data_IF_649841433313
#
_entry.id   IF_649841433313
#
_cell.length_a   1.000
_cell.length_b   1.000
_cell.length_c   1.000
_cell.angle_alpha   90.00
_cell.angle_beta   90.00
_cell.angle_gamma   90.00
#
_symmetry.space_group_name_H-M   'P 1'
#
loop_
_entity.id
_entity.type
_entity.pdbx_description
1 polymer ?
#
# COMPACT_ATOMS: atom_id res chain seq x y z
N UNK A 1 5.59 13.90 14.65
CA UNK A 1 6.56 12.68 13.09
C UNK A 1 5.28 12.88 12.46
N UNK A 2 4.92 13.02 11.08
CA UNK A 2 3.49 12.50 10.28
C UNK A 2 4.54 11.07 9.73
N UNK A 3 3.99 9.74 9.96
CA UNK A 3 4.23 8.76 10.00
C UNK A 3 4.35 8.50 8.30
N UNK A 4 2.95 9.42 7.15
CA UNK A 4 3.04 8.80 6.01
C UNK A 4 4.21 9.75 5.59
N UNK A 5 4.56 10.99 5.55
CA UNK A 5 5.97 11.28 5.22
C UNK A 5 6.90 11.02 5.59
N UNK A 6 7.32 10.20 6.32
CA UNK A 6 8.76 9.02 6.70
C UNK A 6 8.77 8.02 6.18
N UNK A 7 6.96 7.35 5.54
CA UNK A 7 6.82 5.93 5.69
C UNK A 7 7.41 6.52 3.76
N UNK A 8 6.99 7.64 3.01
CA UNK A 8 6.91 7.86 1.95
C UNK A 8 8.57 8.41 1.72
N UNK A 9 9.11 8.86 2.29
CA UNK A 9 10.64 9.26 2.31
C UNK A 9 11.51 8.31 2.45
N UNK A 10 11.16 7.47 3.28
CA UNK A 10 12.15 5.77 3.60
C UNK A 10 11.71 4.98 2.33
N UNK A 11 10.88 5.02 1.82
CA UNK A 11 10.51 4.54 0.71
C UNK A 11 11.53 4.93 -1.05
N UNK A 12 11.37 5.97 -0.42
CA UNK A 12 11.80 6.77 -1.90
C UNK A 12 13.65 6.72 -1.33
N UNK A 13 14.13 6.82 -0.07
CA UNK A 13 15.42 6.10 -0.23
C UNK A 13 16.36 4.92 -0.24
N UNK A 14 15.07 4.19 -0.40
CA UNK A 14 15.34 2.90 -0.34
C UNK A 14 15.56 2.56 -2.21
N UNK A 15 14.34 3.04 -2.69
CA UNK A 15 14.21 2.41 -3.77
C UNK A 15 15.38 3.71 -4.86
N UNK A 16 15.78 4.64 -4.46
CA UNK A 16 16.99 5.41 -4.67
C UNK A 16 17.90 4.53 -4.66
N UNK A 17 18.57 4.07 -3.80
CA UNK A 17 19.87 2.86 -3.53
C UNK A 17 19.35 2.31 -4.24
N UNK A 18 18.78 1.38 -4.13
CA UNK A 18 18.42 0.11 -5.07
C UNK A 18 19.05 0.49 -6.09
N UNK A 19 18.20 1.40 -6.67
CA UNK A 19 18.68 1.76 -8.58
C UNK A 19 19.79 1.84 -8.86
N UNK A 20 20.63 3.29 -7.28
CA UNK A 20 22.19 3.40 -7.33
C UNK A 20 22.86 2.13 -7.61
N UNK A 21 22.58 1.19 -7.04
CA UNK A 21 23.54 -0.20 -6.75
C UNK A 21 23.45 -1.19 -8.23
N UNK A 22 22.38 -0.61 -9.16
CA UNK A 22 21.53 -1.72 -10.05
C UNK A 22 21.33 -3.47 -8.85
N UNK A 23 20.42 -3.05 -7.53
CA UNK A 23 20.40 -4.47 -6.97
C UNK A 23 18.65 -4.23 -7.68
N UNK A 24 18.69 -5.45 -7.44
CA UNK A 24 17.37 -6.05 -7.70
C UNK A 24 16.11 -5.50 -6.57
N UNK A 25 15.17 -4.74 -6.67
CA UNK A 25 14.10 -4.02 -6.18
C UNK A 25 13.54 -4.77 -5.08
N UNK A 26 13.25 -4.56 -3.90
CA UNK A 26 12.49 -5.36 -2.95
C UNK A 26 10.97 -4.92 -2.77
N UNK A 27 10.30 -3.94 -3.69
CA UNK A 27 8.75 -3.58 -4.08
C UNK A 27 8.38 -3.65 -5.24
N UNK A 28 7.07 -4.01 -5.65
CA UNK A 28 6.53 -4.36 -6.95
C UNK A 28 7.26 -3.65 -7.86
N UNK A 29 8.11 -4.72 -8.80
CA UNK A 29 8.80 -3.56 -9.93
C UNK A 29 7.98 -2.80 -10.89
N UNK A 30 6.85 -3.26 -11.07
CA UNK A 30 5.85 -2.80 -12.08
C UNK A 30 4.84 -2.24 -11.57
N UNK A 31 4.11 -0.92 -12.12
CA UNK A 31 3.14 0.24 -11.82
C UNK A 31 1.86 -0.97 -11.20
N UNK A 32 1.76 -1.64 -12.06
CA UNK A 32 0.38 -2.64 -11.71
C UNK A 32 0.77 -3.08 -10.47
N UNK A 33 1.66 -3.91 -10.19
CA UNK A 33 2.13 -4.36 -8.73
C UNK A 33 1.36 -2.91 -7.51
N UNK A 34 2.18 -1.70 -7.92
CA UNK A 34 1.60 -1.15 -7.00
C UNK A 34 0.47 -0.76 -6.99
N UNK A 35 -0.29 -0.44 -7.98
CA UNK A 35 -1.90 -0.02 -7.82
C UNK A 35 -2.70 -1.36 -7.46
N UNK A 36 -2.07 -2.90 -7.47
CA UNK A 36 -2.84 -4.07 -6.95
C UNK A 36 -2.71 -3.52 -4.94
N UNK A 37 -0.89 -2.95 -5.18
CA UNK A 37 -1.21 -2.82 -3.45
C UNK A 37 -2.64 -2.14 -2.83
N UNK A 38 -3.13 -0.58 -3.54
CA UNK A 38 -3.56 0.06 -3.54
C UNK A 38 -4.93 -0.48 -3.70
N UNK A 39 -5.29 -1.12 -4.46
CA UNK A 39 -6.36 -1.66 -4.35
C UNK A 39 -7.04 -2.58 -3.33
N UNK A 40 -5.80 -3.75 -3.01
CA UNK A 40 -6.13 -4.52 -1.76
C UNK A 40 -6.45 -3.62 -0.27
N UNK A 41 -5.55 -2.38 -0.17
CA UNK A 41 -6.11 -1.04 1.14
C UNK A 41 -7.51 -0.67 1.05
N UNK A 42 -7.70 -0.11 -0.44
CA UNK A 42 -9.22 0.27 -0.71
C UNK A 42 -9.90 -0.64 -0.40
N UNK A 43 -9.99 -1.93 -0.91
CA UNK A 43 -11.21 -3.38 -0.95
C UNK A 43 -11.18 -2.99 0.69
N UNK A 44 -10.03 -3.64 1.57
CA UNK A 44 -10.44 -3.26 3.18
C UNK A 44 -11.03 -2.64 3.69
N UNK A 45 -10.74 -1.40 3.23
CA UNK A 45 -11.53 -0.11 3.86
C UNK A 45 -12.74 0.19 3.95
N UNK A 46 -12.83 -0.46 2.43
CA UNK A 46 -14.09 -0.30 1.71
C UNK A 46 -15.25 -1.60 2.72
N UNK A 47 -14.43 -2.86 3.06
CA UNK A 47 -15.08 -3.40 3.73
C UNK A 47 -15.88 -3.33 5.06
N UNK A 48 -14.31 -2.93 5.42
CA UNK A 48 -14.68 -2.50 7.31
C UNK A 48 -15.96 -1.46 7.60
N UNK A 49 -15.82 -0.30 6.48
CA UNK A 49 -17.17 0.87 5.80
C UNK A 49 -18.47 -0.11 6.11
N UNK A 50 -18.49 -1.04 5.32
CA UNK A 50 -19.81 -1.64 4.78
C UNK A 50 -20.17 -2.46 5.88
N UNK A 51 -19.23 -3.91 6.51
CA UNK A 51 -19.75 -4.62 7.57
C UNK A 51 -20.57 -4.43 8.10
N UNK A 52 -20.70 -2.97 9.15
CA UNK A 52 -21.99 -3.08 10.13
C UNK A 52 -23.37 -3.19 9.32
N UNK A 53 -23.33 -2.50 7.85
CA UNK A 53 -24.51 -2.87 7.32
C UNK A 53 -24.87 -3.75 7.24
N UNK A 54 -23.75 -4.55 6.41
CA UNK A 54 -24.01 -6.43 6.33
C UNK A 54 -24.37 -6.88 7.51
N UNK A 55 -23.88 -6.57 8.42
CA UNK A 55 -24.37 -7.51 9.70
C UNK A 55 -25.78 -7.41 10.42
N UNK A 56 -26.34 -5.83 9.83
CA UNK A 56 -27.64 -5.74 10.18
C UNK A 56 -28.70 -6.62 9.48
N UNK A 57 -28.21 -6.90 7.55
CA UNK A 57 -29.32 -7.49 7.19
C UNK A 57 -29.23 -9.09 7.28
N UNK A 58 -27.83 -9.34 7.99
CA UNK A 58 -27.57 -11.22 8.22
C UNK A 58 -28.43 -11.27 9.59
N UNK A 59 -29.29 -10.51 10.77
CA UNK A 59 -29.36 -10.58 11.74
C UNK A 59 -31.28 -10.57 11.29
#
# INVERSE_FOLDING_TARGET
MNIVLLSLFTGFLVGFIFALFKLPIPAPPALEGVIGIVGIYLGFQLFAKISPWLSNLIK
#
